data_IF_439547819959
#
_entry.id   IF_439547819959
#
_cell.length_a   1.000
_cell.length_b   1.000
_cell.length_c   1.000
_cell.angle_alpha   90.00
_cell.angle_beta   90.00
_cell.angle_gamma   90.00
#
_symmetry.space_group_name_H-M   'P 1'
#
loop_
_entity.id
_entity.type
_entity.pdbx_description
1 polymer ?
#
# COMPACT_ATOMS: atom_id res chain seq x y z
N UNK A 1 52.55 30.00 17.17
CA UNK A 1 51.25 29.71 15.58
C UNK A 1 51.45 28.26 15.53
N UNK A 2 50.29 27.64 16.37
CA UNK A 2 49.71 26.58 15.91
C UNK A 2 50.64 25.08 15.44
N UNK A 3 51.63 24.51 15.72
CA UNK A 3 52.00 23.71 14.48
C UNK A 3 51.34 22.23 14.50
N UNK A 4 49.88 22.28 15.51
CA UNK A 4 48.77 21.08 15.27
C UNK A 4 48.70 21.39 13.69
N UNK A 5 48.12 22.51 13.13
CA UNK A 5 47.69 22.46 11.50
C UNK A 5 48.91 22.19 10.54
N UNK A 6 49.74 21.57 10.62
CA UNK A 6 51.46 21.79 10.04
C UNK A 6 51.01 19.68 9.81
N UNK A 7 50.75 18.95 10.65
CA UNK A 7 50.84 18.00 10.42
C UNK A 7 49.84 17.17 9.60
N UNK A 8 50.32 16.45 8.40
CA UNK A 8 49.84 15.86 7.31
C UNK A 8 48.75 14.72 7.88
N UNK A 9 48.72 13.93 9.07
CA UNK A 9 47.65 13.18 9.93
C UNK A 9 46.38 14.35 10.34
N UNK A 10 46.59 15.20 10.92
CA UNK A 10 45.25 15.95 10.96
C UNK A 10 44.86 16.55 10.22
N UNK A 11 45.51 16.82 8.80
CA UNK A 11 44.70 17.14 8.00
C UNK A 11 43.87 16.46 7.08
N UNK A 12 44.46 15.38 6.99
CA UNK A 12 43.69 13.68 6.72
C UNK A 12 42.62 13.68 7.94
N UNK A 13 42.78 13.39 8.57
CA UNK A 13 41.43 13.63 9.89
C UNK A 13 40.26 14.43 9.99
N UNK A 14 40.65 15.84 9.22
CA UNK A 14 39.80 17.10 9.19
C UNK A 14 39.29 16.61 7.74
N UNK A 15 39.92 16.49 6.41
CA UNK A 15 39.25 15.68 4.97
C UNK A 15 38.24 14.69 5.56
N UNK A 16 38.30 13.57 6.38
CA UNK A 16 38.02 12.72 6.60
C UNK A 16 36.56 12.98 7.63
N UNK A 17 36.68 14.00 8.47
CA UNK A 17 35.19 14.09 9.18
C UNK A 17 34.92 15.35 8.08
N UNK A 18 35.14 16.09 7.24
CA UNK A 18 34.18 16.74 6.43
C UNK A 18 33.57 16.11 5.30
N UNK A 19 34.00 14.95 4.99
CA UNK A 19 33.37 13.78 3.84
C UNK A 19 32.56 13.32 4.82
N UNK A 20 33.06 12.61 6.06
CA UNK A 20 31.78 12.06 6.78
C UNK A 20 30.48 12.73 7.06
N UNK A 21 30.55 14.06 7.68
CA UNK A 21 29.24 14.91 7.69
C UNK A 21 28.56 15.45 6.29
N UNK A 22 29.62 15.85 4.92
CA UNK A 22 28.78 15.88 4.04
C UNK A 22 27.82 14.34 3.51
N UNK A 23 28.49 13.25 3.96
CA UNK A 23 27.64 12.13 3.81
C UNK A 23 26.35 11.96 4.37
N UNK A 24 26.97 12.20 5.59
CA UNK A 24 25.56 12.01 6.39
C UNK A 24 24.69 13.33 6.05
N UNK A 25 24.58 14.48 5.69
CA UNK A 25 24.11 15.78 5.22
C UNK A 25 23.26 14.84 4.34
N UNK A 26 23.70 14.61 3.11
CA UNK A 26 23.34 13.79 1.44
C UNK A 26 22.37 12.80 2.01
N UNK A 27 22.75 11.90 2.92
CA UNK A 27 21.39 10.69 3.21
C UNK A 27 20.56 11.27 4.28
N UNK A 28 20.60 11.92 5.20
CA UNK A 28 19.49 12.68 6.06
C UNK A 28 19.09 13.84 6.00
N UNK A 29 19.22 14.66 5.26
CA UNK A 29 18.87 15.93 4.68
C UNK A 29 17.19 15.96 4.39
N UNK A 30 16.64 17.02 4.49
CA UNK A 30 15.17 16.77 4.33
C UNK A 30 14.85 16.58 2.89
N UNK A 31 15.69 16.60 1.58
CA UNK A 31 15.89 15.87 0.81
C UNK A 31 17.00 14.90 0.24
N UNK A 32 16.99 14.57 1.35
CA UNK A 32 18.24 13.16 1.48
C UNK A 32 17.80 11.98 1.09
N UNK A 33 18.68 10.88 0.23
CA UNK A 33 18.31 9.52 -0.42
C UNK A 33 17.57 8.66 0.43
N UNK A 34 16.91 8.58 1.72
CA UNK A 34 16.51 8.45 2.71
C UNK A 34 14.72 8.56 2.18
N UNK A 35 15.05 9.43 2.39
CA UNK A 35 13.29 10.35 2.01
C UNK A 35 12.41 10.14 0.51
N UNK A 36 13.28 9.99 -0.05
CA UNK A 36 13.13 9.86 -1.70
C UNK A 36 12.98 8.26 -1.73
N UNK A 37 13.47 7.28 -1.27
CA UNK A 37 13.10 6.01 -1.56
C UNK A 37 11.79 5.72 -0.56
N UNK A 38 11.95 6.53 0.99
CA UNK A 38 10.32 6.02 1.67
C UNK A 38 9.23 6.65 0.80
N UNK A 39 9.48 7.63 0.44
CA UNK A 39 8.29 8.63 -0.73
C UNK A 39 8.31 7.72 -2.34
N UNK A 40 9.20 7.16 -2.91
CA UNK A 40 8.94 6.17 -3.76
C UNK A 40 7.90 4.99 -3.68
N UNK A 41 8.55 4.60 -2.29
CA UNK A 41 7.59 3.30 -1.17
C UNK A 41 6.29 3.72 -1.81
N UNK A 42 5.70 4.69 -0.81
CA UNK A 42 4.66 5.47 -0.68
C UNK A 42 4.27 5.53 -1.75
N UNK A 43 4.23 5.82 -2.71
CA UNK A 43 3.32 6.08 -3.97
C UNK A 43 3.39 4.96 -4.99
N UNK A 44 4.36 4.26 -4.62
CA UNK A 44 4.18 2.24 -5.14
C UNK A 44 3.34 2.24 -4.86
N UNK A 45 2.97 1.88 -3.34
CA UNK A 45 1.76 1.03 -2.66
C UNK A 45 0.48 2.12 -3.07
N UNK A 46 0.36 3.32 -3.21
CA UNK A 46 -0.67 4.26 -3.25
C UNK A 46 -1.21 4.03 -4.65
N UNK A 47 -0.50 4.05 -5.50
CA UNK A 47 -0.91 3.51 -7.17
C UNK A 47 -1.48 1.92 -6.74
N UNK A 48 -0.33 0.95 -6.23
CA UNK A 48 -1.08 -0.59 -5.93
C UNK A 48 -2.39 -0.51 -5.64
N UNK A 49 -2.95 0.31 -4.59
CA UNK A 49 -4.28 0.87 -3.75
C UNK A 49 -5.35 1.52 -4.90
N UNK A 50 -4.40 2.22 -5.59
CA UNK A 50 -5.80 2.71 -6.53
C UNK A 50 -5.96 2.01 -7.50
N UNK A 51 -4.85 1.02 -8.00
CA UNK A 51 -5.43 -0.10 -9.45
C UNK A 51 -6.30 -1.10 -8.50
N UNK A 52 -6.20 -1.78 -7.37
CA UNK A 52 -7.17 -2.56 -6.71
C UNK A 52 -8.38 -2.35 -6.82
N UNK A 53 -8.67 -0.73 -6.15
CA UNK A 53 -9.71 -0.24 -5.83
C UNK A 53 -10.83 0.38 -7.24
N UNK A 54 -9.97 0.70 -8.32
CA UNK A 54 -10.68 0.81 -10.07
C UNK A 54 -11.07 -0.85 -10.35
N UNK A 55 -10.51 -2.07 -10.10
CA UNK A 55 -11.01 -2.99 -10.86
C UNK A 55 -12.05 -3.65 -9.31
N UNK A 56 -11.69 -3.33 -8.65
CA UNK A 56 -13.18 -3.75 -7.85
C UNK A 56 -14.12 -2.88 -7.67
N UNK A 57 -14.47 -1.52 -7.94
CA UNK A 57 -15.11 -0.74 -8.60
C UNK A 57 -16.11 -0.98 -9.81
N UNK A 58 -14.90 -1.63 -10.54
CA UNK A 58 -15.29 -2.00 -11.97
C UNK A 58 -16.00 -3.07 -11.46
N UNK A 59 -15.72 -4.26 -11.34
CA UNK A 59 -16.38 -5.36 -10.64
C UNK A 59 -17.90 -4.95 -9.74
N UNK A 60 -17.79 -4.18 -8.97
CA UNK A 60 -19.20 -4.11 -8.51
C UNK A 60 -19.83 -2.83 -8.69
N UNK A 61 -19.49 -2.49 -10.34
CA UNK A 61 -20.47 -2.02 -11.20
C UNK A 61 -21.07 -3.10 -11.75
N UNK A 62 -20.44 -3.83 -12.32
CA UNK A 62 -20.89 -5.25 -13.18
C UNK A 62 -21.77 -5.66 -12.10
N UNK A 63 -21.69 -5.94 -10.90
CA UNK A 63 -22.08 -6.71 -10.15
C UNK A 63 -24.03 -5.83 -10.30
N UNK A 64 -23.35 -4.73 -10.10
CA UNK A 64 -25.20 -3.49 -9.43
C UNK A 64 -25.80 -3.71 -11.08
N UNK A 65 -25.20 -3.67 -12.70
CA UNK A 65 -25.96 -3.85 -13.96
C UNK A 65 -26.46 -5.13 -14.00
N UNK A 66 -25.45 -5.86 -13.51
CA UNK A 66 -26.25 -7.31 -13.65
C UNK A 66 -27.58 -7.59 -12.65
N UNK A 67 -27.54 -7.29 -11.69
CA UNK A 67 -29.05 -6.99 -10.95
C UNK A 67 -29.89 -5.99 -11.62
N UNK A 68 -29.67 -5.08 -11.96
CA UNK A 68 -30.51 -4.33 -12.48
C UNK A 68 -31.00 -4.30 -13.83
N UNK A 69 -30.20 -5.32 -14.89
CA UNK A 69 -30.64 -6.18 -15.74
C UNK A 69 -31.46 -7.14 -15.53
N UNK A 70 -31.73 -7.78 -14.88
CA UNK A 70 -33.03 -8.96 -13.84
C UNK A 70 -32.00 -10.08 -14.39
N UNK A 71 -30.91 -10.08 -14.12
CA UNK A 71 -30.12 -12.01 -14.47
C UNK A 71 -30.91 -12.58 -13.30
N UNK A 72 -31.48 -13.54 -13.69
CA UNK A 72 -32.27 -14.25 -12.93
C UNK A 72 -30.78 -14.87 -11.59
N UNK A 73 -29.99 -15.65 -12.13
CA UNK A 73 -29.05 -16.05 -11.48
C UNK A 73 -28.45 -14.86 -10.03
N UNK A 74 -28.50 -14.01 -10.03
CA UNK A 74 -28.10 -12.99 -9.96
C UNK A 74 -28.75 -12.41 -8.81
N UNK A 75 -30.08 -12.24 -8.62
CA UNK A 75 -31.03 -12.01 -7.82
C UNK A 75 -31.40 -13.36 -7.15
N UNK A 76 -31.22 -14.29 -7.59
CA UNK A 76 -31.56 -15.66 -6.57
C UNK A 76 -29.95 -15.97 -5.78
N UNK A 77 -29.06 -15.40 -6.33
CA UNK A 77 -27.74 -15.40 -5.45
C UNK A 77 -28.33 -14.73 -4.20
N UNK A 78 -28.72 -13.13 -4.11
CA UNK A 78 -28.94 -12.29 -3.41
C UNK A 78 -30.26 -12.67 -2.75
N UNK A 79 -31.51 -13.07 -2.99
CA UNK A 79 -32.37 -13.43 -2.19
C UNK A 79 -32.00 -14.59 -1.05
N UNK A 80 -30.93 -15.73 -1.75
CA UNK A 80 -30.50 -16.84 -0.93
C UNK A 80 -29.76 -16.21 0.35
N UNK A 81 -28.56 -15.39 0.19
CA UNK A 81 -27.47 -15.15 1.19
C UNK A 81 -27.67 -13.79 1.45
N UNK A 82 -28.66 -12.46 1.49
CA UNK A 82 -29.09 -11.85 2.02
C UNK A 82 -30.53 -11.83 2.72
N UNK A 83 -31.43 -12.67 2.22
CA UNK A 83 -32.48 -12.76 2.69
C UNK A 83 -33.35 -13.96 3.07
N UNK A 84 -32.33 -15.13 3.06
CA UNK A 84 -32.10 -16.61 3.35
C UNK A 84 -33.67 -17.34 2.61
N UNK A 85 -33.83 -16.96 1.67
CA UNK A 85 -35.23 -17.40 0.91
C UNK A 85 -34.80 -18.30 0.00
N UNK A 86 -35.67 -19.37 0.40
CA UNK A 86 -35.58 -20.50 -0.32
C UNK A 86 -36.92 -20.73 -1.57
N UNK A 87 -36.76 -21.56 -2.67
CA UNK A 87 -37.78 -22.09 -2.95
C UNK A 87 -39.00 -22.89 -2.54
N UNK A 88 -40.16 -22.73 -3.15
CA UNK A 88 -41.10 -23.51 -2.31
C UNK A 88 -40.96 -25.28 -2.20
N UNK A 89 -39.44 -25.62 -3.11
CA UNK A 89 -39.57 -27.12 -3.04
C UNK A 89 -38.38 -27.42 -2.29
N UNK A 90 -37.43 -26.60 -1.47
CA UNK A 90 -36.36 -26.74 -0.84
C UNK A 90 -36.64 -26.69 0.51
N UNK A 91 -35.32 -27.26 1.19
CA UNK A 91 -35.26 -27.48 2.63
C UNK A 91 -33.84 -27.02 2.81
N UNK A 92 -33.70 -25.67 4.24
CA UNK A 92 -32.96 -24.99 4.73
C UNK A 92 -32.38 -26.35 5.87
N UNK A 93 -30.91 -26.33 5.78
CA UNK A 93 -30.46 -26.85 6.62
C UNK A 93 -29.32 -25.90 7.70
N UNK A 94 -29.95 -26.12 9.07
CA UNK A 94 -28.51 -25.09 9.87
C UNK A 94 -27.91 -26.17 10.58
N UNK A 95 -26.23 -26.00 10.36
CA UNK A 95 -25.52 -26.12 11.54
C UNK A 95 -25.44 -25.89 12.56
N UNK A 96 -25.34 -26.16 14.12
CA UNK A 96 -25.34 -25.39 15.09
C UNK A 96 -24.26 -26.23 15.68
N UNK A 97 -22.59 -25.13 15.70
CA UNK A 97 -21.82 -25.15 16.62
C UNK A 97 -21.77 -25.39 17.42
N UNK A 98 -21.57 -26.91 18.52
CA UNK A 98 -21.83 -27.44 20.34
C UNK A 98 -21.03 -26.49 20.94
#
# INVERSE_FOLDING_TARGET
>A
MNKFFADNKFRFLLLLAIVFFATLYLLFNSYGVIKYVKLKSELNELNEKIQKLEEENKNLEAEIDSIKKGYPSKIEKIAREKYDMIKPNEKKIEFKEE
#
